data_IF_565569901872
#
_entry.id   IF_565569901872
#
_cell.length_a   1.000
_cell.length_b   1.000
_cell.length_c   1.000
_cell.angle_alpha   90.00
_cell.angle_beta   90.00
_cell.angle_gamma   90.00
#
_symmetry.space_group_name_H-M   'P 1'
#
loop_
_entity.id
_entity.type
_entity.pdbx_description
1 polymer ?
#
# COMPACT_ATOMS: atom_id res chain seq x y z
N UNK A 1 -3.77 5.01 -16.34
CA UNK A 1 -3.66 4.19 -15.68
C UNK A 1 -4.93 2.88 -15.55
N UNK A 2 -4.31 1.69 -15.31
CA UNK A 2 -5.89 1.54 -14.52
C UNK A 2 -5.72 0.47 -13.62
N UNK A 3 -6.30 0.78 -12.33
CA UNK A 3 -6.28 0.57 -11.13
C UNK A 3 -5.98 -1.29 -10.85
N UNK A 4 -5.30 -2.00 -10.28
CA UNK A 4 -5.49 -3.10 -10.21
C UNK A 4 -5.95 -2.96 -8.71
N UNK A 5 -6.67 -2.90 -8.13
CA UNK A 5 -7.89 -2.95 -6.76
C UNK A 5 -8.54 -4.38 -6.38
N UNK A 6 -8.13 -4.72 -5.36
CA UNK A 6 -8.71 -5.93 -4.78
C UNK A 6 -8.78 -5.60 -3.32
N UNK A 7 -9.62 -6.28 -2.68
CA UNK A 7 -9.75 -6.33 -1.10
C UNK A 7 -8.78 -7.09 -0.43
N UNK A 8 -8.28 -6.67 0.73
CA UNK A 8 -7.43 -7.84 1.70
C UNK A 8 -8.25 -8.94 1.92
N UNK A 9 -7.94 -10.13 2.10
CA UNK A 9 -8.13 -11.15 2.16
C UNK A 9 -7.93 -11.19 3.98
N UNK A 10 -8.64 -12.29 4.45
CA UNK A 10 -7.97 -12.28 5.99
C UNK A 10 -6.95 -13.12 6.74
N UNK A 11 -6.24 -13.90 5.93
CA UNK A 11 -5.04 -14.63 5.80
C UNK A 11 -3.33 -13.60 5.63
N UNK A 12 -4.12 -12.15 4.99
CA UNK A 12 -3.18 -11.39 4.58
C UNK A 12 -3.05 -9.79 5.70
N UNK A 13 -3.99 -10.40 6.50
CA UNK A 13 -4.48 -9.56 7.77
C UNK A 13 -2.58 -9.55 8.48
N UNK A 14 -2.23 -10.61 8.49
CA UNK A 14 -0.89 -10.62 9.08
C UNK A 14 0.22 -9.87 8.44
N UNK A 15 0.82 -10.02 7.32
CA UNK A 15 1.49 -9.55 6.48
C UNK A 15 1.59 -7.50 6.18
N UNK A 16 -0.23 -7.64 5.81
CA UNK A 16 -0.65 -5.81 5.61
C UNK A 16 0.05 -5.20 6.88
N UNK A 17 -0.44 -5.70 7.84
CA UNK A 17 -0.61 -4.88 8.96
C UNK A 17 1.15 -5.17 9.71
N UNK A 18 1.94 -5.80 9.32
CA UNK A 18 3.44 -5.65 9.78
C UNK A 18 3.74 -4.60 8.58
N UNK A 19 3.92 -4.64 7.27
CA UNK A 19 3.91 -3.25 6.51
C UNK A 19 3.32 -2.36 6.96
N UNK A 20 1.72 -1.95 7.52
CA UNK A 20 1.74 -0.52 7.89
C UNK A 20 2.25 -0.17 9.10
N UNK A 21 2.70 -1.33 10.50
CA UNK A 21 3.64 -0.50 11.03
C UNK A 21 4.90 -0.60 10.95
N UNK A 22 5.54 -1.31 10.03
CA UNK A 22 7.00 -0.83 9.35
C UNK A 22 7.19 0.66 8.88
N UNK A 23 5.93 0.58 7.82
CA UNK A 23 5.70 2.19 7.26
C UNK A 23 6.28 3.07 7.91
N UNK A 24 4.78 3.43 9.20
CA UNK A 24 4.65 4.09 10.09
C UNK A 24 6.16 4.23 11.19
N UNK A 25 6.55 3.19 11.43
CA UNK A 25 7.99 3.18 12.12
C UNK A 25 9.05 4.16 11.65
N UNK A 26 9.03 3.79 9.92
CA UNK A 26 10.11 4.22 9.28
C UNK A 26 9.35 5.61 8.52
N UNK A 27 8.87 6.33 8.78
CA UNK A 27 7.98 7.43 8.31
C UNK A 27 8.05 6.99 6.97
N UNK A 28 7.42 6.08 5.91
CA UNK A 28 7.39 5.82 4.43
C UNK A 28 6.08 5.87 3.88
N UNK A 29 5.90 6.73 3.41
CA UNK A 29 4.30 6.49 2.81
C UNK A 29 4.12 6.89 1.22
N UNK A 30 3.72 6.61 0.57
CA UNK A 30 3.20 7.14 -0.74
C UNK A 30 2.30 8.14 -0.83
N UNK A 31 2.28 9.67 -1.00
CA UNK A 31 1.01 9.69 -0.85
C UNK A 31 -0.19 10.22 0.49
N UNK A 32 0.69 9.74 1.82
CA UNK A 32 0.23 9.07 2.83
C UNK A 32 -0.33 8.08 3.04
N UNK A 33 0.06 7.05 2.28
CA UNK A 33 -0.36 5.72 2.68
C UNK A 33 0.86 4.82 2.58
N UNK A 34 0.69 4.12 3.34
CA UNK A 34 1.83 2.95 3.59
C UNK A 34 1.86 2.09 2.24
N UNK A 35 2.68 1.27 1.70
CA UNK A 35 2.76 0.53 0.72
C UNK A 35 3.89 -0.56 1.10
N UNK A 36 3.51 -1.06 -0.03
CA UNK A 36 5.20 -2.49 0.38
C UNK A 36 5.46 -2.38 -0.96
N UNK A 37 7.01 -2.78 -1.46
CA UNK A 37 7.94 -3.40 -2.59
C UNK A 37 8.17 -4.14 -2.19
N UNK A 38 8.16 -5.11 -3.69
CA UNK A 38 8.82 -6.74 -3.93
C UNK A 38 9.51 -5.95 -5.13
N UNK A 39 10.74 -6.70 -4.86
CA UNK A 39 12.19 -7.00 -6.25
C UNK A 39 11.52 -8.45 -7.09
N UNK A 40 11.01 -7.60 -7.98
CA UNK A 40 10.58 -8.67 -9.42
C UNK A 40 11.82 -9.08 -10.14
N UNK A 41 12.62 -10.13 -9.75
CA UNK A 41 13.67 -10.16 -10.25
C UNK A 41 14.75 -9.56 -10.56
N UNK A 42 15.15 -9.08 -11.83
CA UNK A 42 15.79 -7.53 -12.55
C UNK A 42 14.95 -6.73 -12.55
N UNK A 43 13.88 -6.74 -12.78
CA UNK A 43 13.14 -6.45 -14.08
C UNK A 43 12.79 -4.78 -13.24
N UNK A 44 12.08 -4.77 -11.78
CA UNK A 44 12.20 -3.87 -10.96
C UNK A 44 11.35 -3.90 -9.99
N UNK A 45 10.18 -3.10 -9.15
CA UNK A 45 9.52 -3.03 -8.30
C UNK A 45 7.87 -3.92 -8.65
N UNK A 46 7.31 -4.72 -8.05
CA UNK A 46 5.85 -4.16 -7.37
C UNK A 46 5.85 -3.50 -6.31
N UNK A 47 5.21 -2.67 -6.54
CA UNK A 47 4.30 -1.73 -5.51
C UNK A 47 3.02 -2.22 -5.68
N UNK A 48 2.44 -2.48 -4.03
CA UNK A 48 1.54 -2.85 -3.12
C UNK A 48 1.22 -1.25 -2.33
N UNK A 49 0.23 -0.43 -2.51
CA UNK A 49 -0.18 0.52 -1.98
C UNK A 49 -1.37 -0.23 -1.30
N UNK A 50 -1.55 0.43 0.04
CA UNK A 50 -2.60 -0.15 0.95
C UNK A 50 -3.28 0.66 1.57
N UNK A 51 -4.40 1.13 0.86
CA UNK A 51 -5.58 1.99 1.41
C UNK A 51 -7.09 1.63 2.25
N UNK A 52 -7.64 2.29 2.96
CA UNK A 52 -8.68 2.28 3.41
C UNK A 52 -10.18 1.64 2.70
N UNK A 53 -10.65 0.80 2.84
CA UNK A 53 -11.71 0.52 1.75
C UNK A 53 -12.53 1.48 1.70
N UNK A 54 -12.78 2.29 0.08
CA UNK A 54 -13.73 3.10 0.32
C UNK A 54 -12.83 4.13 -0.34
N UNK A 55 -11.53 4.40 -0.39
CA UNK A 55 -10.80 5.20 -1.11
C UNK A 55 -10.75 5.38 -2.18
N UNK A 56 -11.07 7.07 -2.74
CA UNK A 56 -11.53 7.38 -3.79
C UNK A 56 -10.42 6.75 -4.97
N UNK A 57 -10.53 6.42 -6.39
CA UNK A 57 -9.36 5.85 -7.12
C UNK A 57 -8.69 7.34 -7.59
N UNK A 58 -9.06 8.54 -7.50
CA UNK A 58 -8.70 9.76 -8.07
C UNK A 58 -7.08 9.69 -6.86
N UNK A 59 -7.19 9.42 -5.48
CA UNK A 59 -6.71 9.09 -4.62
C UNK A 59 -5.28 7.88 -4.69
N UNK A 60 -6.08 6.86 -5.07
CA UNK A 60 -5.23 5.80 -5.12
C UNK A 60 -4.43 6.19 -6.56
N UNK A 61 -4.83 6.42 -7.32
CA UNK A 61 -4.31 7.23 -8.99
C UNK A 61 -2.98 8.07 -8.43
N UNK A 62 -3.24 8.69 -7.81
CA UNK A 62 -1.97 10.31 -7.76
C UNK A 62 -1.18 9.46 -6.64
N UNK A 63 -1.28 8.24 -5.39
CA UNK A 63 -0.28 7.80 -4.71
C UNK A 63 0.37 7.03 -5.59
N UNK A 64 -0.15 6.48 -6.70
CA UNK A 64 0.14 5.52 -7.87
C UNK A 64 1.36 6.13 -8.77
N UNK A 65 0.63 7.63 -9.16
CA UNK A 65 1.95 7.96 -10.03
C UNK A 65 3.06 8.77 -8.93
N UNK A 66 3.25 9.17 -7.86
CA UNK A 66 3.86 9.87 -7.00
C UNK A 66 5.25 8.30 -6.71
N UNK A 67 4.60 7.64 -6.25
CA UNK A 67 5.23 6.00 -6.63
C UNK A 67 6.32 5.41 -7.68
N UNK A 68 5.58 5.46 -8.86
CA UNK A 68 6.34 4.76 -10.16
C UNK A 68 6.98 6.41 -10.77
N UNK A 69 7.03 7.82 -10.01
CA UNK A 69 8.25 8.37 -10.20
C UNK A 69 9.52 8.62 -9.23
N UNK A 70 8.96 8.03 -7.83
CA UNK A 70 10.11 7.74 -7.32
C UNK A 70 11.15 6.40 -7.50
N UNK A 71 10.60 5.44 -8.03
CA UNK A 71 10.96 4.10 -8.27
C UNK A 71 10.79 3.33 -8.97
N UNK A 72 11.52 2.26 -9.63
CA UNK A 72 11.67 1.66 -10.82
C UNK A 72 10.28 0.79 -10.68
N UNK A 73 8.91 1.07 -11.08
CA UNK A 73 7.64 0.20 -10.73
C UNK A 73 7.12 -0.24 -12.18
N UNK A 74 7.50 -1.73 -11.87
CA UNK A 74 6.96 -3.00 -13.38
C UNK A 74 5.54 -3.15 -13.38
N UNK A 75 4.94 -3.42 -11.97
CA UNK A 75 3.94 -3.41 -12.18
C UNK A 75 3.45 -3.06 -10.58
N UNK A 76 2.04 -2.89 -10.14
CA UNK A 76 1.15 -2.11 -9.30
C UNK A 76 0.35 -3.10 -9.10
N UNK A 77 0.05 -3.11 -7.25
CA UNK A 77 -1.42 -3.29 -6.81
C UNK A 77 -1.72 -2.13 -5.98
N UNK A 78 -3.64 -2.30 -5.72
CA UNK A 78 -3.95 -1.00 -4.37
C UNK A 78 -4.95 -2.67 -3.77
N UNK A 79 -4.38 -2.37 -2.55
CA UNK A 79 -5.23 -3.42 -1.53
C UNK A 79 -5.72 -2.78 -0.66
N UNK A 80 -7.29 -2.53 -1.05
CA UNK A 80 -8.48 -2.40 0.00
C UNK A 80 -8.40 -2.72 1.19
N UNK A 81 -7.94 -2.85 2.59
CA UNK A 81 -7.94 -2.95 3.55
C UNK A 81 -9.27 -2.50 4.81
N UNK A 82 -9.94 -3.73 5.18
CA UNK A 82 -10.85 -3.12 5.77
C UNK A 82 -10.52 -1.79 6.70
N UNK A 83 -11.72 -0.78 7.21
CA UNK A 83 -11.10 0.25 7.80
C UNK A 83 -10.48 0.20 9.26
N UNK A 84 -11.28 -0.86 9.81
CA UNK A 84 -11.20 -1.26 11.43
C UNK A 84 -9.69 -1.66 11.57
N UNK A 85 -8.95 -2.57 10.34
CA UNK A 85 -7.87 -3.17 10.50
C UNK A 85 -6.62 -1.86 10.05
N UNK A 86 -7.25 -1.04 9.03
CA UNK A 86 -6.26 -0.42 8.55
C UNK A 86 -5.78 0.91 9.84
N UNK A 87 -6.72 1.34 10.79
CA UNK A 87 -6.56 2.51 11.74
C UNK A 87 -6.39 1.85 12.48
N UNK A 88 -6.37 0.33 13.36
CA UNK A 88 -5.91 0.00 14.78
C UNK A 88 -4.75 -0.06 14.61
N UNK A 89 -4.20 -0.09 13.30
CA UNK A 89 -2.46 -0.78 12.86
C UNK A 89 -2.11 1.00 13.08
N UNK A 90 -2.46 2.08 12.41
CA UNK A 90 -1.63 3.07 11.94
C UNK A 90 -1.75 4.03 13.36
N UNK A 91 -3.20 3.37 14.64
CA UNK A 91 -3.04 4.18 15.91
C UNK A 91 -2.41 3.47 16.84
N UNK A 92 -1.86 2.11 16.72
CA UNK A 92 -1.24 1.29 17.85
C UNK A 92 0.50 1.68 18.12
N UNK A 93 0.35 2.93 19.01
CA UNK A 93 1.08 3.34 19.84
C UNK A 93 1.92 2.38 20.61
N UNK A 94 3.67 1.74 20.29
CA UNK A 94 3.96 1.18 21.15
C UNK A 94 4.53 1.86 21.99
#
# INVERSE_FOLDING_TARGET
MKLNKRIASQDEHGRIANIIKWCKRHNQTINGFPYGDDLVGSDGIHLELLVPQGTSPEKCTDALVQGYSERDVVTHAVIECPADWFNANLESRH
#
